data_IF_508398180231
#
_entry.id   IF_508398180231
#
_cell.length_a   1.000
_cell.length_b   1.000
_cell.length_c   1.000
_cell.angle_alpha   90.00
_cell.angle_beta   90.00
_cell.angle_gamma   90.00
#
_symmetry.space_group_name_H-M   'P 1'
#
loop_
_entity.id
_entity.type
_entity.pdbx_description
1 polymer ?
#
# COMPACT_ATOMS: atom_id res chain seq x y z
N UNK A 1 9.86 11.83 -9.26
CA UNK A 1 9.16 10.91 -10.14
C UNK A 1 8.09 9.70 -9.22
N UNK A 2 9.27 8.79 -8.83
CA UNK A 2 8.47 7.66 -8.17
C UNK A 2 7.43 7.99 -6.69
N UNK A 3 7.94 9.38 -6.33
CA UNK A 3 6.81 9.59 -4.85
C UNK A 3 5.64 10.37 -5.15
N UNK A 4 5.49 10.44 -6.45
CA UNK A 4 4.12 10.81 -7.32
C UNK A 4 3.38 9.71 -7.54
N UNK A 5 4.01 8.56 -8.24
CA UNK A 5 3.64 7.27 -9.02
C UNK A 5 2.94 6.86 -7.85
N UNK A 6 3.89 6.58 -6.71
CA UNK A 6 3.24 5.66 -5.35
C UNK A 6 1.91 6.56 -4.97
N UNK A 7 1.67 7.72 -4.82
CA UNK A 7 0.68 8.39 -4.31
C UNK A 7 -0.36 8.47 -4.96
N UNK A 8 -0.44 8.02 -6.66
CA UNK A 8 -1.09 7.88 -7.53
C UNK A 8 -1.86 6.41 -7.51
N UNK A 9 -1.10 5.46 -7.27
CA UNK A 9 -1.07 4.00 -6.90
C UNK A 9 -2.31 3.54 -6.01
N UNK A 10 -2.04 4.49 -4.59
CA UNK A 10 -2.29 4.13 -3.47
C UNK A 10 -3.81 5.26 -3.55
N UNK A 11 -4.08 6.31 -4.66
CA UNK A 11 -5.21 6.99 -4.40
C UNK A 11 -6.18 5.92 -4.92
N UNK A 12 -5.77 4.93 -6.09
CA UNK A 12 -6.60 4.48 -6.95
C UNK A 12 -6.92 2.81 -6.30
N UNK A 13 -6.24 2.48 -5.11
CA UNK A 13 -6.09 1.54 -4.39
C UNK A 13 -7.40 1.62 -3.76
N UNK A 14 -7.03 3.01 -2.87
CA UNK A 14 -8.00 3.67 -2.12
C UNK A 14 -9.94 3.67 -2.49
N UNK A 15 -9.41 4.24 -3.83
CA UNK A 15 -10.50 4.51 -4.37
C UNK A 15 -11.69 2.87 -4.91
N UNK A 16 -10.56 1.83 -5.36
CA UNK A 16 -11.02 0.48 -5.75
C UNK A 16 -11.69 -0.21 -4.58
N UNK A 17 -10.83 0.07 -3.23
CA UNK A 17 -11.32 -0.21 -1.71
C UNK A 17 -12.50 0.48 -1.35
N UNK A 18 -12.79 1.63 -1.85
CA UNK A 18 -14.03 2.05 -1.82
C UNK A 18 -15.18 1.76 -2.45
N UNK A 19 -15.05 1.24 -3.61
CA UNK A 19 -16.16 0.73 -4.38
C UNK A 19 -16.44 -0.78 -3.76
N UNK A 20 -15.31 -1.45 -3.71
CA UNK A 20 -15.62 -2.80 -2.83
C UNK A 20 -16.04 -2.55 -1.50
N UNK A 21 -17.14 -3.64 -0.91
CA UNK A 21 -17.52 -4.06 0.35
C UNK A 21 -16.06 -4.79 0.89
N UNK A 22 -15.56 -3.91 1.24
CA UNK A 22 -13.89 -4.71 2.47
C UNK A 22 -14.61 -4.62 3.60
N UNK A 23 -14.18 -5.30 4.52
CA UNK A 23 -14.78 -5.82 6.26
C UNK A 23 -13.41 -4.30 7.05
N UNK A 24 -14.26 -4.37 8.32
CA UNK A 24 -13.47 -3.23 8.68
C UNK A 24 -12.22 -3.30 9.08
N UNK A 25 -11.60 -4.48 8.76
CA UNK A 25 -10.56 -4.56 10.23
C UNK A 25 -9.27 -4.54 8.29
N UNK A 26 -9.80 -4.83 7.39
CA UNK A 26 -8.79 -4.73 6.06
C UNK A 26 -9.10 -3.27 5.34
N UNK A 27 -9.85 -2.89 5.96
CA UNK A 27 -10.16 -1.09 5.89
C UNK A 27 -9.18 -0.29 6.77
N UNK A 28 -9.06 -0.89 7.97
CA UNK A 28 -8.25 -0.04 8.71
C UNK A 28 -6.36 -0.80 8.43
N UNK A 29 -6.19 -1.59 8.17
CA UNK A 29 -5.04 -1.81 7.75
C UNK A 29 -4.50 -1.47 6.46
N UNK A 30 -5.23 -1.08 5.55
CA UNK A 30 -5.08 -0.01 4.45
C UNK A 30 -4.98 1.20 4.95
N UNK A 31 -5.42 1.96 5.54
CA UNK A 31 -4.95 2.87 6.01
C UNK A 31 -3.71 3.56 6.56
N UNK A 32 -3.76 2.21 7.74
CA UNK A 32 -2.04 1.97 8.36
C UNK A 32 -1.27 2.55 7.33
N UNK A 33 -1.35 1.17 6.63
CA UNK A 33 -0.07 0.86 5.52
C UNK A 33 -0.44 2.44 4.63
N UNK A 34 -0.91 2.82 4.39
CA UNK A 34 -1.04 4.49 3.25
C UNK A 34 -0.32 5.69 4.31
N UNK A 35 -0.71 5.50 5.29
CA UNK A 35 -0.04 6.74 6.45
C UNK A 35 1.62 6.21 7.11
N UNK A 36 1.98 5.08 6.61
CA UNK A 36 2.97 4.54 6.86
C UNK A 36 3.85 4.52 5.21
N UNK A 37 3.33 5.02 4.36
CA UNK A 37 3.59 5.02 2.99
C UNK A 37 4.00 6.23 3.05
N UNK A 38 2.90 6.98 3.46
CA UNK A 38 3.06 8.57 3.14
C UNK A 38 4.41 9.64 4.42
N UNK A 39 4.85 8.84 5.53
CA UNK A 39 6.00 8.86 6.16
C UNK A 39 6.90 8.75 5.64
N UNK A 40 6.97 7.01 5.14
CA UNK A 40 8.43 6.76 4.27
C UNK A 40 8.89 8.05 3.51
N UNK A 41 7.47 8.33 2.62
CA UNK A 41 8.07 9.76 1.02
C UNK A 41 8.20 10.78 2.11
N UNK A 42 7.81 11.06 3.02
CA UNK A 42 8.78 12.74 3.87
C UNK A 42 10.20 12.38 4.19
N UNK A 43 10.83 13.08 3.32
CA UNK A 43 12.26 13.43 3.40
C UNK A 43 12.75 13.83 4.97
N UNK A 44 11.77 13.93 5.47
CA UNK A 44 12.18 13.99 7.30
C UNK A 44 11.87 12.44 8.25
N UNK A 45 11.24 11.96 7.45
CA UNK A 45 10.82 10.27 7.66
C UNK A 45 11.97 9.43 7.71
N UNK A 46 11.30 8.61 9.30
CA UNK A 46 12.46 7.29 8.96
C UNK A 46 12.55 6.32 8.81
N UNK A 47 13.66 6.17 7.82
CA UNK A 47 13.73 4.90 6.61
C UNK A 47 13.76 3.68 7.41
N UNK A 48 13.90 3.62 8.82
CA UNK A 48 14.20 2.29 9.70
C UNK A 48 12.75 1.57 9.57
N UNK A 49 11.27 2.44 8.88
CA UNK A 49 10.24 1.68 8.87
C UNK A 49 9.99 0.77 7.81
N UNK A 50 10.53 0.72 6.88
CA UNK A 50 10.59 0.53 5.62
C UNK A 50 10.04 -0.92 5.60
N UNK A 51 10.97 -2.00 6.16
CA UNK A 51 10.86 -3.19 6.08
C UNK A 51 9.55 -3.59 6.45
N UNK A 52 9.32 -2.89 7.64
CA UNK A 52 7.60 -3.19 8.29
C UNK A 52 6.51 -2.87 7.03
N UNK A 53 6.45 -1.98 6.60
CA UNK A 53 5.59 -1.40 5.53
C UNK A 53 5.51 -2.14 4.54
N UNK A 54 6.71 -3.15 4.23
CA UNK A 54 6.92 -3.93 3.06
C UNK A 54 6.52 -4.64 3.44
N UNK A 55 6.40 -5.45 4.70
CA UNK A 55 5.78 -6.66 5.06
C UNK A 55 4.31 -6.44 5.19
N UNK A 56 3.40 -5.42 5.69
CA UNK A 56 2.27 -5.25 6.17
C UNK A 56 1.46 -4.91 4.46
N UNK A 57 2.29 -4.49 3.74
CA UNK A 57 1.85 -4.17 2.49
C UNK A 57 1.75 -6.15 1.58
N UNK A 58 2.44 -7.22 2.03
CA UNK A 58 2.37 -7.92 1.38
C UNK A 58 1.59 -9.15 2.21
N UNK A 59 0.98 -8.44 3.00
CA UNK A 59 0.19 -9.32 4.00
C UNK A 59 -1.07 -9.28 3.70
N UNK A 60 -1.16 -7.78 3.02
CA UNK A 60 -3.20 -7.35 2.69
C UNK A 60 -2.65 -7.84 0.91
N UNK A 61 -1.70 -7.94 0.38
CA UNK A 61 -1.86 -8.19 -0.89
C UNK A 61 -2.31 -9.87 -0.72
N UNK A 62 -1.67 -10.83 0.10
CA UNK A 62 -2.38 -12.09 0.01
C UNK A 62 -3.81 -12.51 0.78
N UNK A 63 -3.94 -11.17 1.53
CA UNK A 63 -5.79 -11.08 1.85
C UNK A 63 -6.41 -11.16 0.54
N UNK A 64 -5.88 -10.24 -0.41
CA UNK A 64 -6.63 -9.46 -1.50
C UNK A 64 -6.37 -10.43 -2.52
N UNK A 65 -5.31 -11.20 -2.70
CA UNK A 65 -5.18 -12.27 -3.62
C UNK A 65 -6.28 -13.45 -3.55
N UNK A 66 -7.19 -13.45 -2.15
CA UNK A 66 -8.51 -14.28 -2.21
C UNK A 66 -9.62 -14.13 -2.71
N UNK A 67 -9.91 -12.57 -2.14
CA UNK A 67 -10.98 -11.79 -2.22
C UNK A 67 -11.41 -10.94 -3.38
N UNK A 68 -9.96 -10.52 -3.48
CA UNK A 68 -10.08 -8.87 -4.84
C UNK A 68 -8.94 -9.21 -5.43
N UNK A 69 -8.97 -9.83 -6.71
CA UNK A 69 -7.94 -10.30 -7.22
C UNK A 69 -7.47 -8.48 -8.38
N UNK A 70 -8.49 -7.79 -8.45
CA UNK A 70 -8.18 -6.16 -8.44
C UNK A 70 -7.41 -5.65 -7.70
N UNK A 71 -7.32 -5.69 -6.82
CA UNK A 71 -7.33 -4.98 -4.98
C UNK A 71 -5.60 -5.32 -5.01
N UNK A 72 -5.73 -6.69 -5.30
CA UNK A 72 -4.11 -7.41 -5.36
C UNK A 72 -3.14 -7.22 -6.39
N UNK A 73 -3.79 -7.04 -7.79
CA UNK A 73 -2.83 -6.27 -8.59
C UNK A 73 -2.23 -4.59 -8.28
N UNK A 74 -2.81 -3.83 -7.66
CA UNK A 74 -2.61 -2.72 -7.34
C UNK A 74 -1.45 -2.69 -6.34
N UNK A 75 -1.77 -3.73 -4.86
CA UNK A 75 -1.23 -3.72 -4.16
C UNK A 75 0.60 -4.21 -4.55
N UNK A 76 0.31 -5.35 -5.41
CA UNK A 76 1.96 -5.43 -6.19
C UNK A 76 2.32 -4.59 -6.70
N UNK A 77 1.53 -3.55 -7.79
CA UNK A 77 2.41 -2.48 -8.35
C UNK A 77 3.04 -1.26 -6.88
N UNK A 78 1.91 -1.54 -6.29
CA UNK A 78 2.54 -0.62 -4.95
C UNK A 78 3.92 -1.14 -3.97
N UNK A 79 3.87 -2.50 -3.98
CA UNK A 79 5.01 -3.01 -3.51
C UNK A 79 6.31 -2.94 -4.51
N UNK A 80 5.94 -3.23 -5.49
CA UNK A 80 7.24 -3.40 -6.77
C UNK A 80 7.71 -1.46 -6.40
N UNK A 81 6.61 -0.85 -6.93
CA UNK A 81 7.18 0.37 -6.91
C UNK A 81 7.80 1.09 -5.38
N UNK A 82 7.53 1.05 -4.17
CA UNK A 82 8.45 0.76 -3.09
C UNK A 82 10.06 -0.18 -3.32
N UNK A 83 10.04 -1.77 -3.09
CA UNK A 83 11.58 -1.85 -3.54
C UNK A 83 12.31 -1.51 -5.05
N UNK A 84 11.36 -1.42 -5.80
CA UNK A 84 12.21 -0.04 -6.71
C UNK A 84 12.82 1.26 -6.11
N UNK A 85 12.10 2.08 -5.73
CA UNK A 85 12.98 3.07 -4.57
C UNK A 85 13.63 2.77 -3.40
N UNK A 86 14.23 1.70 -3.58
CA UNK A 86 15.36 1.20 -2.70
C UNK A 86 14.70 1.38 -1.05
N UNK A 87 13.48 1.55 -0.58
CA UNK A 87 12.66 1.64 0.41
C UNK A 87 11.68 0.23 0.38
#
# INVERSE_FOLDING_TARGET
MSNTQIRELLAKLRKEIKKTELDEDTRELVRDLDADIDDLLDPEGNRAETDSVLQKARELETNFATEHPTIERFMREVIDTLVRMGI
#
